data_IF_701100695828
#
_entry.id   IF_701100695828
#
_cell.length_a   1.000
_cell.length_b   1.000
_cell.length_c   1.000
_cell.angle_alpha   90.00
_cell.angle_beta   90.00
_cell.angle_gamma   90.00
#
_symmetry.space_group_name_H-M   'P 1'
#
loop_
_entity.id
_entity.type
_entity.pdbx_description
1 polymer ?
#
# COMPACT_ATOMS: atom_id res chain seq x y z
N UNK A 1 1.66 -44.15 -19.36
CA UNK A 1 2.29 -42.51 -19.39
C UNK A 1 1.07 -41.96 -18.31
N UNK A 2 1.28 -41.74 -17.19
CA UNK A 2 0.39 -40.80 -16.31
C UNK A 2 0.28 -39.58 -16.43
N UNK A 3 -0.06 -38.72 -16.94
CA UNK A 3 0.02 -37.31 -16.99
C UNK A 3 0.27 -36.91 -15.72
N UNK A 4 1.02 -36.29 -14.75
CA UNK A 4 1.06 -35.66 -13.82
C UNK A 4 0.28 -34.13 -14.30
N UNK A 5 -0.87 -34.40 -14.40
CA UNK A 5 -1.34 -32.67 -14.79
C UNK A 5 -1.07 -31.80 -13.29
N UNK A 6 -0.16 -30.71 -13.22
CA UNK A 6 0.49 -30.56 -12.67
C UNK A 6 -0.56 -29.72 -11.95
N UNK A 7 -1.58 -30.03 -10.71
CA UNK A 7 -2.70 -29.12 -10.10
C UNK A 7 -2.11 -28.07 -9.75
N UNK A 8 -2.72 -26.78 -10.59
CA UNK A 8 -2.54 -25.54 -10.35
C UNK A 8 -2.35 -25.52 -8.75
N UNK A 9 -2.02 -24.44 -7.56
CA UNK A 9 -2.32 -24.21 -6.35
C UNK A 9 -3.79 -24.26 -6.20
N UNK A 10 -4.15 -24.88 -4.93
CA UNK A 10 -5.66 -24.77 -4.60
C UNK A 10 -5.68 -24.26 -3.80
N UNK A 11 -7.14 -23.28 -3.07
CA UNK A 11 -7.18 -22.53 -1.93
C UNK A 11 -7.79 -23.30 -1.03
N UNK A 12 -6.50 -23.21 0.07
CA UNK A 12 -6.54 -24.14 1.48
C UNK A 12 -8.19 -23.67 2.20
N UNK A 13 -8.99 -24.22 3.54
CA UNK A 13 -9.76 -23.47 4.24
C UNK A 13 -8.89 -22.38 4.97
N UNK A 14 -8.23 -22.47 5.03
CA UNK A 14 -7.49 -21.19 5.85
C UNK A 14 -7.35 -19.76 4.87
N UNK A 15 -6.99 -20.00 3.40
CA UNK A 15 -7.15 -19.21 2.71
C UNK A 15 -8.23 -18.76 2.10
N UNK A 16 -9.24 -19.75 2.55
CA UNK A 16 -10.57 -19.30 2.16
C UNK A 16 -11.11 -18.11 3.13
N UNK A 17 -10.74 -18.58 4.28
CA UNK A 17 -10.86 -17.57 5.25
C UNK A 17 -10.54 -16.21 5.61
N UNK A 18 -9.26 -16.12 4.56
CA UNK A 18 -8.88 -15.18 4.60
C UNK A 18 -9.09 -14.07 3.57
N UNK A 19 -9.53 -14.81 2.76
CA UNK A 19 -9.95 -14.62 1.38
C UNK A 19 -11.04 -13.55 1.65
N UNK A 20 -12.56 -14.11 2.62
CA UNK A 20 -13.42 -13.78 3.08
C UNK A 20 -13.43 -11.96 3.97
N UNK A 21 -12.20 -12.47 4.76
CA UNK A 21 -11.41 -11.57 5.80
C UNK A 21 -11.31 -9.78 4.74
N UNK A 22 -10.15 -10.12 3.59
CA UNK A 22 -9.76 -9.34 3.00
C UNK A 22 -11.32 -8.47 2.09
N UNK A 23 -12.21 -9.35 1.37
CA UNK A 23 -13.42 -8.89 0.86
C UNK A 23 -14.36 -8.06 1.99
N UNK A 24 -14.58 -8.94 2.90
CA UNK A 24 -15.34 -8.25 4.00
C UNK A 24 -15.35 -7.10 4.54
N UNK A 25 -13.99 -7.34 4.83
CA UNK A 25 -12.96 -6.04 5.73
C UNK A 25 -13.04 -4.66 4.71
N UNK A 26 -12.27 -5.09 3.51
CA UNK A 26 -12.49 -3.78 2.77
C UNK A 26 -13.79 -2.67 2.24
N UNK A 27 -14.87 -4.36 2.08
CA UNK A 27 -15.81 -3.65 1.81
C UNK A 27 -17.06 -2.93 2.64
N UNK A 28 -16.73 -3.67 3.99
CA UNK A 28 -17.65 -3.01 5.25
C UNK A 28 -16.89 -1.34 5.35
N UNK A 29 -15.52 -0.89 5.43
CA UNK A 29 -15.14 0.24 5.48
C UNK A 29 -15.35 0.87 4.29
N UNK A 30 -15.52 0.37 3.01
CA UNK A 30 -15.93 1.46 2.30
C UNK A 30 -17.52 1.64 2.73
N UNK A 31 -18.05 0.21 3.07
CA UNK A 31 -19.21 0.88 3.01
C UNK A 31 -19.72 1.89 4.27
N UNK A 32 -19.16 1.84 5.16
CA UNK A 32 -19.25 2.79 6.63
C UNK A 32 -18.70 4.16 6.22
N UNK A 33 -17.83 4.38 4.96
CA UNK A 33 -17.26 5.93 5.18
C UNK A 33 -18.54 6.47 3.49
N UNK A 34 -19.13 5.52 2.67
CA UNK A 34 -20.57 6.17 2.00
C UNK A 34 -21.34 6.68 2.62
N UNK A 35 -21.66 5.70 3.87
CA UNK A 35 -23.14 5.98 4.81
C UNK A 35 -23.22 7.32 5.64
N UNK A 36 -21.74 7.17 6.14
CA UNK A 36 -21.34 8.16 7.00
C UNK A 36 -20.80 9.14 6.29
N UNK A 37 -20.57 9.28 4.94
CA UNK A 37 -20.54 10.33 3.99
C UNK A 37 -18.54 11.10 4.50
N UNK A 38 -17.99 10.16 5.11
CA UNK A 38 -16.90 10.94 5.12
C UNK A 38 -15.54 10.74 3.79
N UNK A 39 -14.82 11.91 4.31
CA UNK A 39 -13.73 12.57 3.02
C UNK A 39 -12.85 10.85 2.76
N UNK A 40 -12.24 11.17 1.78
CA UNK A 40 -11.08 10.55 1.61
C UNK A 40 -11.22 8.88 1.77
N UNK A 41 -12.35 8.26 1.13
CA UNK A 41 -13.21 6.80 1.54
C UNK A 41 -12.13 6.12 0.96
N UNK A 42 -10.84 6.22 -0.17
CA UNK A 42 -9.81 5.08 -0.11
C UNK A 42 -8.93 4.98 1.06
N UNK A 43 -8.87 5.50 2.79
CA UNK A 43 -8.33 5.09 3.62
C UNK A 43 -9.08 3.95 4.23
N UNK A 44 -10.52 3.97 4.39
CA UNK A 44 -11.50 3.22 4.84
C UNK A 44 -11.37 1.92 3.94
N UNK A 45 -11.49 2.20 2.87
CA UNK A 45 -11.55 1.33 1.69
C UNK A 45 -9.66 0.33 1.68
N UNK A 46 -8.84 0.99 1.66
CA UNK A 46 -7.68 0.67 1.53
C UNK A 46 -7.24 -0.39 2.65
N UNK A 47 -7.19 0.37 3.72
CA UNK A 47 -6.14 -0.05 4.93
C UNK A 47 -6.86 -1.19 5.74
N UNK A 48 -7.93 -1.63 5.55
CA UNK A 48 -8.27 -2.91 5.78
C UNK A 48 -8.05 -4.36 4.74
N UNK A 49 -8.05 -3.66 3.51
CA UNK A 49 -7.21 -4.41 3.21
C UNK A 49 -5.96 -4.78 2.74
N UNK A 50 -5.04 -4.04 3.10
CA UNK A 50 -3.93 -3.67 3.39
C UNK A 50 -3.70 -4.67 4.54
N UNK A 51 -4.17 -4.63 6.19
CA UNK A 51 -4.31 -5.29 6.94
C UNK A 51 -4.25 -6.51 6.94
N UNK A 52 -5.59 -6.71 6.76
CA UNK A 52 -6.16 -8.32 6.48
C UNK A 52 -5.52 -9.27 5.31
N UNK A 53 -4.69 -8.50 4.44
CA UNK A 53 -4.15 -8.79 3.28
C UNK A 53 -2.89 -9.54 3.64
N UNK A 54 -2.04 -8.58 4.24
CA UNK A 54 -0.52 -8.70 4.39
C UNK A 54 -0.25 -9.54 5.97
N UNK A 55 -1.61 -9.79 6.58
CA UNK A 55 -1.04 -10.13 7.84
C UNK A 55 -2.54 -11.36 7.81
N UNK A 56 -1.79 -12.30 7.90
CA UNK A 56 -3.13 -13.88 8.04
C UNK A 56 -3.60 -13.56 9.50
N UNK A 57 -2.76 -13.35 10.64
CA UNK A 57 -3.00 -13.95 11.86
C UNK A 57 -2.91 -11.94 12.83
N UNK A 58 -4.07 -11.99 13.55
CA UNK A 58 -3.96 -10.44 14.27
C UNK A 58 -3.46 -10.77 15.67
N UNK A 59 -2.71 -10.26 15.85
CA UNK A 59 -1.74 -10.42 17.12
C UNK A 59 -1.74 -9.07 18.06
N UNK A 60 -1.76 -8.84 18.98
CA UNK A 60 -1.18 -7.81 19.92
C UNK A 60 -0.29 -6.94 19.74
N UNK A 61 0.97 -7.45 19.26
CA UNK A 61 2.35 -6.50 18.43
C UNK A 61 1.82 -6.07 17.33
N UNK A 62 0.79 -7.11 16.03
CA UNK A 62 0.95 -6.16 15.12
C UNK A 62 -0.25 -5.04 15.18
N UNK A 63 -1.41 -5.13 16.11
CA UNK A 63 -2.07 -3.61 16.28
C UNK A 63 -1.51 -2.61 16.89
N UNK A 64 -0.50 -3.02 17.83
CA UNK A 64 0.41 -1.61 18.09
C UNK A 64 1.17 -1.32 17.38
N UNK A 65 1.73 -1.98 16.40
CA UNK A 65 2.33 -1.51 15.21
C UNK A 65 2.13 -0.38 14.02
N UNK A 66 0.41 -1.05 13.95
CA UNK A 66 -0.25 -0.36 13.07
C UNK A 66 -0.27 1.03 13.63
N UNK A 67 -1.07 1.45 15.33
CA UNK A 67 -1.61 1.81 15.58
C UNK A 67 -0.31 3.54 16.03
N UNK A 68 0.98 2.33 16.21
CA UNK A 68 2.19 3.41 16.58
C UNK A 68 2.49 3.80 15.04
N UNK A 69 2.54 3.37 14.00
CA UNK A 69 2.60 3.88 12.36
C UNK A 69 2.06 5.08 12.41
N UNK A 70 0.36 4.69 12.90
CA UNK A 70 -0.39 6.11 11.81
C UNK A 70 0.21 7.02 13.14
N UNK A 71 0.44 7.01 14.21
CA UNK A 71 0.39 7.92 15.38
C UNK A 71 2.11 8.67 14.97
N UNK A 72 2.52 8.05 14.80
CA UNK A 72 4.24 8.39 13.93
C UNK A 72 4.21 9.35 12.58
N UNK A 73 3.37 8.92 11.72
CA UNK A 73 3.15 9.38 10.49
C UNK A 73 2.49 10.91 10.77
N UNK A 74 1.09 10.72 11.65
CA UNK A 74 0.38 11.88 11.81
C UNK A 74 1.68 13.58 12.36
N UNK A 75 2.48 12.55 13.12
CA UNK A 75 3.30 13.52 14.34
C UNK A 75 4.10 14.17 13.74
N UNK A 76 4.61 13.72 12.59
CA UNK A 76 6.20 13.74 11.70
C UNK A 76 5.59 14.58 10.71
N UNK A 77 4.55 14.34 10.26
CA UNK A 77 3.91 15.63 9.09
C UNK A 77 3.08 16.98 9.47
N UNK A 78 3.19 16.96 11.19
CA UNK A 78 2.64 18.10 11.80
C UNK A 78 3.83 19.05 11.89
N UNK A 79 4.90 18.02 12.50
CA UNK A 79 6.02 18.91 12.76
C UNK A 79 6.54 19.11 11.63
N UNK A 80 6.47 18.38 10.16
CA UNK A 80 6.88 19.12 8.71
C UNK A 80 6.79 20.15 7.86
N UNK A 81 5.28 20.18 8.44
CA UNK A 81 4.09 21.11 8.05
C UNK A 81 4.49 22.14 8.56
N UNK A 82 4.36 22.14 10.25
CA UNK A 82 4.15 23.47 10.93
C UNK A 82 5.62 24.28 10.67
N UNK A 83 6.68 23.43 11.03
CA UNK A 83 7.75 24.11 11.59
C UNK A 83 8.81 24.48 10.12
N UNK A 84 8.49 23.41 9.15
CA UNK A 84 9.76 23.31 8.17
C UNK A 84 9.33 23.59 6.82
N UNK A 85 7.82 23.64 6.90
CA UNK A 85 7.37 23.97 5.17
C UNK A 85 7.86 25.03 4.49
N UNK A 86 8.62 25.85 4.74
CA UNK A 86 8.64 27.18 4.12
C UNK A 86 10.29 26.61 3.64
N UNK A 87 10.97 25.48 3.98
CA UNK A 87 12.58 25.37 3.83
C UNK A 87 12.22 24.38 3.03
N UNK A 88 11.69 23.95 1.99
CA UNK A 88 11.66 22.41 1.24
C UNK A 88 12.94 21.92 0.97
N UNK A 89 14.19 22.34 0.99
CA UNK A 89 15.46 21.37 0.88
C UNK A 89 15.67 21.19 2.52
N UNK A 90 15.30 21.48 3.66
CA UNK A 90 15.20 21.10 4.77
C UNK A 90 14.49 19.91 5.13
N UNK A 91 13.20 20.13 4.79
CA UNK A 91 12.17 19.34 5.04
C UNK A 91 12.73 18.14 3.74
N UNK A 92 12.91 18.05 2.71
CA UNK A 92 13.54 17.40 2.00
C UNK A 92 14.21 15.94 2.55
N UNK A 93 15.53 16.56 3.42
CA UNK A 93 16.70 15.81 4.24
C UNK A 93 15.98 15.26 5.52
N UNK A 94 15.22 16.05 6.40
CA UNK A 94 14.58 15.71 7.59
C UNK A 94 13.64 14.81 6.95
N UNK A 95 12.83 13.98 5.86
CA UNK A 95 12.25 13.46 4.87
C UNK A 95 12.93 11.87 4.87
N UNK A 96 14.03 11.92 4.19
CA UNK A 96 15.30 11.26 4.10
C UNK A 96 15.62 10.82 5.48
N UNK A 97 16.09 11.18 6.49
CA UNK A 97 16.27 10.67 8.02
C UNK A 97 15.30 10.04 8.41
N UNK A 98 14.14 10.03 8.47
CA UNK A 98 12.62 9.54 8.96
C UNK A 98 12.85 8.25 8.38
N UNK A 99 12.60 8.18 6.50
CA UNK A 99 12.56 6.60 5.85
C UNK A 99 13.91 6.22 6.31
N UNK A 100 15.02 6.73 6.78
CA UNK A 100 16.18 5.95 7.06
C UNK A 100 15.56 5.02 8.02
N UNK A 101 15.06 5.75 9.10
CA UNK A 101 14.50 5.14 10.10
C UNK A 101 13.37 4.16 10.25
N UNK A 102 12.47 4.52 9.11
CA UNK A 102 11.52 3.69 8.80
C UNK A 102 11.70 2.25 8.32
N UNK A 103 12.84 2.30 7.15
CA UNK A 103 13.51 1.46 6.27
C UNK A 103 14.14 0.88 7.25
N UNK A 104 15.00 1.26 8.08
CA UNK A 104 16.06 0.16 9.51
C UNK A 104 14.58 -0.55 9.86
N UNK A 105 13.72 -0.24 10.23
CA UNK A 105 12.52 -1.34 11.48
C UNK A 105 11.87 -2.23 10.05
N UNK A 106 12.40 -1.62 8.70
CA UNK A 106 11.37 -2.91 7.96
C UNK A 106 12.81 -4.06 7.86
N UNK A 107 14.03 -3.51 7.65
CA UNK A 107 15.42 -4.27 7.21
C UNK A 107 15.84 -5.30 8.65
N UNK A 108 15.38 -5.11 9.92
CA UNK A 108 15.68 -5.08 10.85
C UNK A 108 14.98 -6.24 11.73
N UNK A 109 13.58 -6.44 11.31
CA UNK A 109 13.35 -7.03 11.20
C UNK A 109 11.68 -7.27 12.40
N UNK A 110 12.19 -6.58 13.41
CA UNK A 110 11.07 -7.01 14.75
C UNK A 110 10.38 -6.21 14.82
N UNK A 111 10.25 -4.63 14.12
CA UNK A 111 9.22 -3.57 13.72
C UNK A 111 8.84 -3.41 12.08
N UNK A 112 8.99 -4.56 11.14
CA UNK A 112 8.59 -4.43 10.12
C UNK A 112 7.25 -4.18 9.14
N UNK A 113 6.26 -4.65 9.66
CA UNK A 113 5.23 -3.55 9.68
C UNK A 113 4.91 -2.29 10.16
N UNK A 114 5.32 -1.63 11.33
CA UNK A 114 5.20 -0.72 11.82
C UNK A 114 6.20 0.34 10.51
N UNK A 115 7.23 -0.11 9.81
CA UNK A 115 8.04 0.36 9.03
C UNK A 115 7.33 0.47 7.53
N UNK A 116 6.53 -0.52 7.29
CA UNK A 116 6.23 -0.77 5.82
C UNK A 116 4.60 0.17 6.04
N UNK A 117 4.00 -0.08 6.63
CA UNK A 117 2.77 1.04 7.23
C UNK A 117 2.98 2.47 7.37
N UNK A 118 4.07 2.41 8.46
CA UNK A 118 4.85 4.20 8.11
C UNK A 118 5.81 4.88 7.37
N UNK A 119 6.21 4.15 6.49
CA UNK A 119 6.28 4.97 5.04
C UNK A 119 5.27 5.04 4.14
N UNK A 120 4.52 3.99 4.20
CA UNK A 120 3.21 4.47 3.10
C UNK A 120 2.12 4.89 3.86
N UNK A 121 2.09 5.41 4.95
CA UNK A 121 1.48 6.42 5.62
C UNK A 121 1.84 7.71 5.53
N UNK A 122 3.17 7.65 5.49
CA UNK A 122 4.03 8.94 6.40
C UNK A 122 3.66 9.58 4.42
N UNK A 123 4.50 8.59 3.30
CA UNK A 123 4.09 9.45 2.43
C UNK A 123 3.19 10.01 1.84
N UNK A 124 1.81 9.11 2.01
CA UNK A 124 0.93 9.90 1.25
C UNK A 124 0.28 10.96 2.19
N UNK A 125 0.43 11.01 3.61
CA UNK A 125 0.28 12.37 4.17
C UNK A 125 1.01 13.25 3.55
N UNK A 126 3.00 13.44 3.62
CA UNK A 126 3.46 14.35 3.15
C UNK A 126 3.18 14.85 1.88
N UNK A 127 2.32 13.78 0.89
CA UNK A 127 2.22 14.21 -0.76
C UNK A 127 0.75 15.43 -0.63
N UNK A 128 0.08 14.91 0.46
CA UNK A 128 -1.46 15.94 0.91
C UNK A 128 -0.94 17.18 1.65
N UNK A 129 0.18 17.27 2.03
CA UNK A 129 0.65 17.77 3.23
C UNK A 129 1.32 18.87 2.29
N UNK A 130 1.97 18.66 1.16
CA UNK A 130 2.64 19.50 0.41
C UNK A 130 1.50 20.76 -0.43
N UNK A 131 0.33 20.00 -0.43
CA UNK A 131 -0.51 20.90 -1.70
C UNK A 131 -1.46 21.71 -0.32
N UNK A 132 -1.44 21.63 0.55
CA UNK A 132 -2.60 22.70 1.39
C UNK A 132 -2.28 23.91 1.33
N UNK A 133 -1.33 24.66 0.86
CA UNK A 133 -1.07 26.00 0.43
C UNK A 133 -2.70 26.49 -0.45
N UNK A 134 -3.39 25.66 -1.25
CA UNK A 134 -4.96 26.50 -1.72
C UNK A 134 -6.00 26.15 -0.36
N UNK A 135 -5.76 26.64 0.65
CA UNK A 135 -6.74 27.44 1.71
C UNK A 135 -7.81 26.04 2.24
N UNK A 136 -6.63 24.63 2.55
CA UNK A 136 -7.40 23.41 2.46
C UNK A 136 -7.16 23.67 3.56
N UNK A 137 -7.12 22.31 4.61
CA UNK A 137 -6.24 22.68 6.06
C UNK A 137 -5.96 21.19 6.33
N UNK A 138 -4.71 20.49 6.82
CA UNK A 138 -3.83 19.26 7.01
C UNK A 138 -4.59 18.44 8.17
N UNK A 139 -5.69 19.13 9.07
CA UNK A 139 -6.16 18.66 10.01
C UNK A 139 -6.99 17.60 9.66
N UNK A 140 -7.73 17.60 8.55
CA UNK A 140 -9.07 17.22 8.32
C UNK A 140 -8.61 15.71 7.73
N UNK A 141 -7.31 15.75 6.55
CA UNK A 141 -6.89 14.57 6.47
C UNK A 141 -6.16 13.54 7.17
N UNK A 142 -5.25 14.30 8.29
CA UNK A 142 -4.72 13.45 9.16
C UNK A 142 -5.48 12.69 10.67
N UNK A 143 -6.89 13.71 10.74
CA UNK A 143 -8.02 13.13 11.61
C UNK A 143 -8.61 11.79 10.42
N UNK A 144 -8.95 12.18 9.60
CA UNK A 144 -9.63 11.13 8.67
C UNK A 144 -9.03 9.88 8.54
N UNK A 145 -7.28 9.60 8.26
CA UNK A 145 -6.62 9.17 8.72
C UNK A 145 -6.51 8.13 10.01
N UNK A 146 -6.21 8.83 10.82
CA UNK A 146 -6.97 8.10 12.46
C UNK A 146 -7.88 7.47 12.62
N UNK A 147 -9.07 7.87 12.00
CA UNK A 147 -10.38 7.43 12.21
C UNK A 147 -10.32 5.77 10.94
N UNK A 148 -9.82 5.82 10.42
CA UNK A 148 -9.63 4.92 8.80
C UNK A 148 -8.85 3.84 9.54
N UNK A 149 -7.79 4.30 10.74
CA UNK A 149 -6.97 3.23 11.09
C UNK A 149 -7.67 2.55 11.98
N UNK A 150 -8.20 3.34 13.00
CA UNK A 150 -9.33 2.65 14.29
C UNK A 150 -10.09 1.69 13.82
N UNK A 151 -10.74 2.68 12.84
CA UNK A 151 -12.02 1.25 12.09
C UNK A 151 -11.68 0.24 11.66
N UNK A 152 -10.04 0.50 10.87
CA UNK A 152 -9.72 -0.80 10.26
C UNK A 152 -9.62 -2.31 11.62
N UNK A 153 -8.84 -1.42 12.44
CA UNK A 153 -8.58 -2.25 13.67
C UNK A 153 -9.84 -2.84 14.05
N UNK A 154 -11.34 -2.45 14.23
CA UNK A 154 -11.95 -2.76 14.56
C UNK A 154 -12.78 -3.77 13.58
N UNK A 155 -12.90 -3.40 12.38
CA UNK A 155 -12.92 -3.97 11.48
C UNK A 155 -12.19 -5.77 11.36
N UNK A 156 -10.95 -5.45 11.32
CA UNK A 156 -10.06 -6.55 11.48
C UNK A 156 -9.97 -7.68 12.34
N UNK A 157 -10.47 -7.19 13.88
CA UNK A 157 -11.07 -7.83 14.83
C UNK A 157 -12.51 -8.61 14.71
N UNK A 158 -13.21 -7.84 14.08
CA UNK A 158 -14.70 -8.57 13.41
C UNK A 158 -14.14 -9.58 12.56
N UNK A 159 -13.82 -9.01 11.46
CA UNK A 159 -13.37 -10.52 10.38
C UNK A 159 -12.89 -11.45 10.82
N UNK A 160 -11.46 -11.24 11.62
CA UNK A 160 -10.83 -12.32 12.58
C UNK A 160 -12.00 -13.56 13.33
N UNK A 161 -12.90 -12.75 14.14
CA UNK A 161 -13.61 -13.22 15.04
C UNK A 161 -14.81 -14.43 14.42
N UNK A 162 -15.76 -13.59 12.82
CA UNK A 162 -16.30 -13.86 11.71
C UNK A 162 -15.97 -15.24 10.87
N UNK A 163 -14.35 -14.68 10.84
CA UNK A 163 -14.09 -16.05 9.76
C UNK A 163 -12.53 -16.52 10.68
N UNK A 164 -12.64 -17.17 11.78
CA UNK A 164 -11.46 -17.88 12.37
C UNK A 164 -10.61 -18.89 11.80
N UNK A 165 -9.27 -18.66 11.76
CA UNK A 165 -8.13 -19.86 10.73
C UNK A 165 -8.69 -21.12 11.67
N UNK A 166 -8.60 -22.07 10.33
CA UNK A 166 -8.76 -23.28 11.20
C UNK A 166 -7.94 -24.04 11.43
N UNK A 167 -6.52 -23.73 11.23
CA UNK A 167 -5.34 -24.78 11.72
C UNK A 167 -4.44 -23.02 12.25
N UNK A 168 -3.94 -23.35 12.94
CA UNK A 168 -2.55 -22.26 13.47
C UNK A 168 -1.45 -21.99 12.78
N UNK A 169 -1.41 -20.68 12.23
CA UNK A 169 0.10 -20.33 11.48
C UNK A 169 1.24 -20.29 11.72
N UNK A 170 1.94 -20.72 11.40
CA UNK A 170 3.61 -20.95 11.78
C UNK A 170 3.78 -19.14 11.44
N UNK A 171 4.49 -18.58 12.76
CA UNK A 171 4.83 -17.85 12.83
C UNK A 171 6.39 -16.90 11.46
N UNK A 172 6.46 -16.54 11.16
CA UNK A 172 7.26 -16.37 10.31
C UNK A 172 8.73 -15.70 10.74
N UNK A 173 9.62 -16.66 10.77
CA UNK A 173 10.64 -16.59 10.93
C UNK A 173 11.66 -15.70 9.78
N UNK A 174 12.56 -14.77 10.57
CA UNK A 174 12.64 -13.48 9.72
C UNK A 174 14.28 -14.03 9.70
N UNK A 175 15.24 -14.24 8.70
CA UNK A 175 16.70 -14.34 8.29
C UNK A 175 17.25 -13.54 8.83
N UNK A 176 18.70 -13.71 9.78
CA UNK A 176 19.46 -12.94 9.92
C UNK A 176 20.11 -12.29 8.96
N UNK A 177 20.36 -10.64 9.19
CA UNK A 177 21.32 -10.29 7.87
C UNK A 177 22.61 -9.22 8.15
N UNK A 178 23.24 -9.66 7.10
CA UNK A 178 24.65 -9.02 7.59
C UNK A 178 23.80 -7.12 7.77
N UNK A 179 25.17 -6.05 8.48
CA UNK A 179 24.87 -5.31 9.08
C UNK A 179 25.04 -4.64 7.49
N UNK A 180 26.08 -4.29 6.68
CA UNK A 180 26.40 -4.58 5.29
C UNK A 180 25.52 -3.95 4.47
N UNK A 181 24.24 -5.25 4.43
CA UNK A 181 23.12 -5.28 4.01
C UNK A 181 21.98 -4.73 4.30
N UNK A 182 21.61 -4.91 5.82
CA UNK A 182 20.60 -3.68 6.57
C UNK A 182 21.51 -2.35 6.08
N UNK A 183 22.72 -1.78 5.86
CA UNK A 183 22.98 -0.35 5.70
C UNK A 183 22.29 -0.20 4.05
N UNK A 184 23.05 -0.93 3.19
CA UNK A 184 22.51 -0.88 1.36
C UNK A 184 20.78 -0.89 1.49
N UNK A 185 20.26 -1.41 1.89
CA UNK A 185 18.55 -1.63 2.18
C UNK A 185 18.25 -0.49 2.46
N UNK A 186 18.36 0.11 3.55
CA UNK A 186 18.13 1.34 4.56
C UNK A 186 17.99 2.55 2.98
N UNK A 187 19.63 2.95 2.98
CA UNK A 187 19.92 4.08 2.05
C UNK A 187 19.66 3.94 0.45
N UNK A 188 19.02 2.69 0.20
CA UNK A 188 18.48 2.26 -1.00
C UNK A 188 17.14 2.79 -1.17
N UNK A 189 16.55 2.19 -0.37
CA UNK A 189 15.15 2.50 -0.60
C UNK A 189 14.53 4.05 0.36
N UNK A 190 15.57 4.82 1.26
CA UNK A 190 15.27 6.21 1.66
C UNK A 190 15.47 7.13 0.65
N UNK A 191 16.96 6.54 -0.15
CA UNK A 191 17.10 8.03 -1.15
C UNK A 191 16.19 7.92 -2.15
N UNK A 192 15.76 6.35 -2.66
CA UNK A 192 14.54 6.20 -3.82
C UNK A 192 13.16 7.01 -3.00
N UNK A 193 12.26 6.66 -2.17
CA UNK A 193 11.23 7.32 -1.48
C UNK A 193 11.59 8.68 -1.69
N UNK A 194 12.93 9.59 -0.37
CA UNK A 194 12.88 10.83 -0.47
C UNK A 194 12.93 11.08 -2.45
N UNK A 195 13.51 10.41 -3.56
CA UNK A 195 13.23 11.43 -4.65
C UNK A 195 11.74 11.23 -4.79
N UNK A 196 11.54 10.29 -5.16
CA UNK A 196 9.93 9.88 -5.12
C UNK A 196 8.80 11.10 -4.52
N UNK A 197 9.51 11.25 -3.14
CA UNK A 197 8.74 12.35 -2.54
C UNK A 197 8.92 13.64 -3.88
N UNK A 198 10.25 14.40 -3.43
CA UNK A 198 10.67 15.77 -4.25
C UNK A 198 10.38 15.51 -5.50
N UNK A 199 10.11 14.47 -6.33
CA UNK A 199 9.63 14.62 -7.56
C UNK A 199 8.26 15.41 -7.91
N UNK A 200 7.55 14.69 -7.09
CA UNK A 200 6.30 14.84 -7.08
C UNK A 200 5.34 15.77 -6.50
N UNK A 201 6.64 16.15 -5.36
CA UNK A 201 6.25 17.99 -4.99
C UNK A 201 6.80 19.08 -6.34
N UNK A 202 8.16 18.76 -6.73
CA UNK A 202 8.49 19.62 -8.20
C UNK A 202 8.03 19.68 -9.20
N UNK A 203 7.28 18.54 -9.56
CA UNK A 203 6.33 18.37 -10.84
C UNK A 203 4.53 18.74 -10.46
N UNK A 204 4.24 18.81 -9.82
CA UNK A 204 2.89 19.25 -8.90
C UNK A 204 1.97 17.79 -9.10
N UNK A 205 1.89 17.07 -9.24
CA UNK A 205 1.53 16.03 -9.28
C UNK A 205 0.24 15.30 -8.28
N UNK A 206 -0.22 16.35 -8.10
CA UNK A 206 -1.52 16.32 -6.45
C UNK A 206 -2.25 15.26 -6.95
N UNK A 207 -2.82 14.63 -8.32
CA UNK A 207 -3.79 13.67 -8.67
C UNK A 207 -2.53 12.27 -8.74
N UNK A 208 -1.59 11.60 -8.62
CA UNK A 208 -0.88 11.00 -8.74
C UNK A 208 -0.46 10.19 -7.43
N UNK A 209 -1.38 10.52 -6.42
CA UNK A 209 -0.91 9.69 -4.64
C UNK A 209 -1.00 7.91 -5.13
N UNK A 210 -1.84 7.69 -6.00
CA UNK A 210 -1.44 6.19 -6.76
C UNK A 210 -0.32 5.84 -6.86
N UNK A 211 0.63 6.36 -8.13
CA UNK A 211 1.92 6.44 -8.24
C UNK A 211 2.81 6.64 -7.28
N UNK A 212 2.69 7.42 -6.01
CA UNK A 212 4.10 7.52 -5.11
C UNK A 212 3.60 6.53 -4.18
N UNK A 213 1.95 6.08 -3.79
CA UNK A 213 2.17 4.98 -3.38
C UNK A 213 2.65 3.46 -3.69
N UNK A 214 2.48 3.41 -5.30
CA UNK A 214 3.20 2.29 -5.98
C UNK A 214 4.85 2.49 -5.78
N UNK A 215 5.65 3.76 -5.94
CA UNK A 215 6.99 3.49 -5.93
C UNK A 215 6.89 3.25 -4.89
N UNK A 216 6.57 3.50 -3.68
CA UNK A 216 6.86 3.28 -2.18
C UNK A 216 6.37 1.78 -1.79
N UNK A 217 5.64 1.07 -2.51
CA UNK A 217 5.64 -0.24 -2.36
C UNK A 217 6.13 -0.99 -2.92
N UNK A 218 6.93 -0.60 -4.02
CA UNK A 218 8.04 -1.99 -4.52
C UNK A 218 9.39 -1.79 -3.54
N UNK A 219 9.42 -0.82 -2.81
CA UNK A 219 10.44 -0.54 -2.22
C UNK A 219 10.28 -1.76 -0.95
N UNK A 220 9.34 -2.17 -0.75
CA UNK A 220 8.89 -3.47 0.13
C UNK A 220 10.10 -4.63 0.06
N UNK A 221 10.10 -4.38 -0.98
CA UNK A 221 11.13 -5.84 -1.56
C UNK A 221 12.30 -5.80 -0.78
N UNK A 222 12.71 -4.06 -0.30
CA UNK A 222 14.50 -3.87 0.17
C UNK A 222 15.90 -4.10 -0.79
N UNK A 223 15.38 -5.26 -1.97
CA UNK A 223 16.63 -5.50 -2.76
C UNK A 223 16.16 -5.11 -4.13
N UNK A 224 17.36 -4.26 -4.80
CA UNK A 224 16.77 -4.63 -6.73
C UNK A 224 16.14 -5.29 -7.16
N UNK A 225 17.16 -6.69 -7.29
CA UNK A 225 16.40 -7.87 -8.07
C UNK A 225 14.81 -8.45 -7.56
N UNK A 226 14.09 -7.90 -6.37
CA UNK A 226 13.14 -8.48 -6.10
C UNK A 226 11.93 -6.75 -5.96
N UNK A 227 12.68 -5.81 -6.38
CA UNK A 227 11.84 -4.62 -6.64
C UNK A 227 11.92 -4.79 -8.02
N UNK A 228 12.82 -5.22 -8.92
CA UNK A 228 12.54 -5.35 -9.98
C UNK A 228 10.55 -6.27 -10.22
N UNK A 229 10.74 -7.20 -9.95
CA UNK A 229 9.93 -8.06 -9.91
C UNK A 229 8.50 -7.73 -9.25
N UNK A 230 8.53 -6.65 -8.22
CA UNK A 230 8.04 -6.31 -7.64
C UNK A 230 7.00 -4.81 -8.44
N UNK A 231 7.59 -4.22 -8.73
CA UNK A 231 7.69 -3.32 -10.01
C UNK A 231 6.81 -4.05 -11.29
N UNK A 232 7.19 -5.07 -11.52
CA UNK A 232 6.73 -5.60 -12.97
C UNK A 232 4.99 -6.37 -11.92
N UNK A 233 5.02 -6.79 -11.13
CA UNK A 233 3.87 -7.38 -10.60
C UNK A 233 2.38 -6.53 -10.23
N UNK A 234 3.08 -5.02 -9.73
CA UNK A 234 2.28 -3.93 -9.72
C UNK A 234 2.03 -3.45 -10.92
N UNK A 235 2.79 -3.26 -11.50
CA UNK A 235 2.24 -2.84 -13.50
C UNK A 235 1.15 -3.48 -13.85
N UNK A 236 1.20 -4.93 -13.64
CA UNK A 236 -0.09 -5.78 -14.30
C UNK A 236 -1.18 -5.79 -12.78
N UNK A 237 -0.77 -5.25 -11.74
CA UNK A 237 -2.16 -5.42 -11.18
C UNK A 237 -2.76 -4.37 -10.79
N UNK A 238 -1.89 -3.19 -11.48
CA UNK A 238 -2.41 -1.84 -11.95
C UNK A 238 -3.25 -1.98 -13.25
N UNK A 239 -2.68 -2.56 -14.10
CA UNK A 239 -3.58 -3.15 -15.14
C UNK A 239 -4.50 -3.46 -15.10
N UNK A 240 -5.01 -4.66 -14.36
CA UNK A 240 -6.06 -5.27 -14.46
C UNK A 240 -6.71 -4.77 -13.32
N UNK A 241 -6.35 -4.10 -12.67
CA UNK A 241 -7.63 -3.57 -11.38
C UNK A 241 -8.26 -2.08 -11.74
N UNK A 242 -7.17 -1.33 -12.59
CA UNK A 242 -8.23 -0.56 -13.81
C UNK A 242 -8.76 -0.97 -14.71
N UNK A 243 -8.75 -2.13 -15.69
CA UNK A 243 -9.77 -2.76 -16.51
C UNK A 243 -11.11 -3.19 -15.83
N UNK A 244 -10.79 -3.83 -14.87
CA UNK A 244 -11.87 -4.33 -13.71
C UNK A 244 -12.70 -3.00 -13.08
N UNK A 245 -12.33 -1.96 -12.75
CA UNK A 245 -12.88 -0.99 -12.35
C UNK A 245 -13.21 -0.36 -13.09
N UNK A 246 -12.60 -0.41 -14.92
CA UNK A 246 -13.96 0.57 -15.88
C UNK A 246 -14.92 -0.21 -16.11
N UNK A 247 -14.96 -1.90 -16.20
CA UNK A 247 -15.72 -2.83 -16.41
C UNK A 247 -16.66 -2.97 -15.52
N UNK A 248 -16.54 -2.57 -14.09
CA UNK A 248 -17.73 -2.19 -13.33
C UNK A 248 -18.33 -1.26 -13.46
N UNK A 249 -17.83 0.15 -14.18
CA UNK A 249 -18.60 1.48 -14.49
C UNK A 249 -19.52 1.03 -15.15
N UNK A 250 -19.10 -0.01 -16.36
CA UNK A 250 -19.91 -0.32 -17.50
C UNK A 250 -21.27 -1.13 -17.32
N UNK A 251 -20.88 -1.83 -15.77
CA UNK A 251 -21.93 -3.19 -15.80
C UNK A 251 -22.93 -1.68 -14.56
N UNK A 252 -22.55 -0.82 -13.62
CA UNK A 252 -23.91 0.05 -13.10
C UNK A 252 -23.98 1.21 -14.45
N UNK A 253 -23.32 1.17 -15.07
CA UNK A 253 -24.21 2.86 -15.75
C UNK A 253 -24.43 4.05 -15.22
N UNK A 254 -25.65 4.47 -14.70
CA UNK A 254 -26.05 5.14 -14.37
C UNK A 254 -26.89 4.37 -12.69
N UNK A 255 -25.99 3.54 -12.14
CA UNK A 255 -27.20 3.33 -11.27
C UNK A 255 -25.87 3.03 -9.83
N UNK A 256 -24.73 4.02 -9.75
CA UNK A 256 -23.85 4.21 -8.98
C UNK A 256 -24.26 4.68 -8.10
N UNK A 257 -25.36 5.11 -7.35
CA UNK A 257 -25.66 5.74 -7.08
C UNK A 257 -26.60 5.00 -5.58
N UNK A 258 -27.15 3.48 -6.39
CA UNK A 258 -27.78 2.74 -5.33
C UNK A 258 -26.41 2.37 -4.55
N UNK A 259 -26.63 2.20 -3.14
CA UNK A 259 -25.17 1.75 -2.63
C UNK A 259 -25.28 0.37 -2.64
N UNK A 260 -25.96 0.07 -2.90
CA UNK A 260 -25.90 -1.93 -2.94
C UNK A 260 -25.71 -2.41 -3.65
N UNK A 261 -25.72 -1.75 -5.26
CA UNK A 261 -24.44 -2.17 -6.39
C UNK A 261 -23.49 -2.33 -6.35
N UNK A 262 -23.05 -0.94 -6.18
CA UNK A 262 -21.19 -0.86 -5.70
C UNK A 262 -20.84 -1.67 -5.09
N UNK A 263 -21.45 -2.24 -3.68
CA UNK A 263 -21.31 -2.68 -2.31
C UNK A 263 -21.10 -4.24 -3.03
N UNK A 264 -22.15 -4.50 -3.66
CA UNK A 264 -21.77 -6.19 -4.19
C UNK A 264 -20.76 -6.32 -4.83
N UNK A 265 -20.87 -5.43 -5.75
CA UNK A 265 -19.34 -5.78 -7.03
C UNK A 265 -17.94 -5.52 -5.98
N UNK A 266 -18.11 -4.45 -5.12
CA UNK A 266 -16.74 -4.39 -4.57
C UNK A 266 -16.36 -5.63 -3.86
N UNK A 267 -17.18 -6.15 -3.05
CA UNK A 267 -17.25 -7.64 -2.53
C UNK A 267 -17.03 -8.73 -3.36
N UNK A 268 -17.91 -8.66 -4.30
CA UNK A 268 -17.56 -9.90 -5.67
C UNK A 268 -15.90 -10.14 -6.29
N UNK A 269 -16.13 -9.04 -6.50
CA UNK A 269 -14.50 -8.70 -7.21
C UNK A 269 -13.13 -8.97 -6.15
N UNK A 270 -13.71 -8.23 -4.94
CA UNK A 270 -12.73 -8.45 -4.10
C UNK A 270 -12.31 -9.54 -3.56
N UNK A 271 -13.23 -10.45 -3.43
CA UNK A 271 -13.60 -11.73 -3.10
C UNK A 271 -12.39 -13.06 -4.22
N UNK A 272 -12.71 -12.48 -5.55
CA UNK A 272 -11.71 -13.21 -6.21
C UNK A 272 -10.58 -12.33 -6.34
N UNK A 273 -9.92 -11.53 -6.25
CA UNK A 273 -8.81 -11.24 -6.21
C UNK A 273 -7.89 -11.41 -5.36
N UNK A 274 -8.77 -10.82 -3.87
CA UNK A 274 -7.99 -11.75 -3.11
C UNK A 274 -7.69 -13.49 -2.65
N UNK A 275 -8.69 -13.95 -3.89
CA UNK A 275 -8.58 -15.73 -3.83
C UNK A 275 -7.22 -15.84 -4.60
N UNK A 276 -6.73 -15.25 -5.81
CA UNK A 276 -5.91 -14.49 -6.95
C UNK A 276 -4.45 -14.23 -5.29
N UNK A 277 -4.65 -13.32 -5.08
CA UNK A 277 -3.51 -13.05 -4.11
C UNK A 277 -3.37 -13.99 -3.27
N UNK A 278 -3.84 -14.65 -2.72
CA UNK A 278 -3.75 -15.77 -1.69
C UNK A 278 -3.27 -17.34 -2.34
N UNK A 279 -3.59 -17.67 -3.37
CA UNK A 279 -2.55 -18.35 -4.32
C UNK A 279 -1.88 -18.11 -5.04
N UNK A 280 -1.39 -16.89 -5.13
CA UNK A 280 0.17 -16.47 -5.00
C UNK A 280 1.14 -16.43 -4.01
N UNK A 281 0.45 -17.03 -2.80
CA UNK A 281 1.65 -17.52 -1.33
C UNK A 281 0.99 -16.23 -0.65
N UNK A 282 0.39 -15.13 -0.87
CA UNK A 282 -0.27 -14.43 0.21
C UNK A 282 0.82 -13.33 0.31
N UNK A 283 2.11 -12.91 0.05
CA UNK A 283 2.89 -12.11 -0.58
C UNK A 283 2.67 -10.96 -1.46
N UNK A 284 2.57 -9.27 -0.98
CA UNK A 284 2.51 -8.65 -2.28
C UNK A 284 2.87 -8.97 -3.38
N UNK A 285 1.99 -9.41 -4.63
CA UNK A 285 2.55 -9.98 -5.78
C UNK A 285 0.89 -9.11 -7.03
N UNK A 286 0.85 -9.57 -7.80
CA UNK A 286 -0.33 -9.35 -8.61
C UNK A 286 -1.27 -9.25 -8.22
N UNK A 287 -2.13 -10.37 -7.73
CA UNK A 287 -3.22 -10.07 -6.77
C UNK A 287 -3.28 -9.15 -5.74
N UNK A 288 -2.21 -9.05 -5.37
CA UNK A 288 -2.56 -7.59 -3.71
C UNK A 288 -2.57 -5.92 -4.66
N UNK A 289 -1.67 -6.19 -6.35
CA UNK A 289 -1.44 -4.93 -6.73
C UNK A 289 -2.82 -5.10 -7.37
N UNK A 290 -4.17 -5.71 -8.01
CA UNK A 290 -5.09 -6.01 -8.25
C UNK A 290 -6.20 -5.30 -7.33
N UNK A 291 -6.34 -5.99 -6.54
CA UNK A 291 -6.95 -5.65 -5.08
C UNK A 291 -6.49 -4.27 -4.54
N UNK A 292 -5.98 -3.74 -4.54
CA UNK A 292 -5.35 -2.74 -3.66
C UNK A 292 -5.68 -1.36 -5.21
N UNK A 293 -5.48 -1.49 -6.54
CA UNK A 293 -5.62 -0.98 -7.58
C UNK A 293 -7.33 -0.69 -7.80
N UNK A 294 -8.16 -1.44 -7.55
CA UNK A 294 -9.60 -1.72 -7.96
C UNK A 294 -10.31 -0.98 -6.66
N UNK A 295 -9.57 -1.25 -5.32
CA UNK A 295 -10.35 -0.60 -3.93
C UNK A 295 -9.71 0.87 -3.67
N UNK A 296 -8.42 1.25 -4.40
CA UNK A 296 -8.68 2.95 -4.48
C UNK A 296 -9.56 3.35 -5.61
N UNK A 297 -9.50 2.67 -6.66
CA UNK A 297 -10.98 3.10 -7.99
C UNK A 297 -11.86 3.51 -7.15
N UNK A 298 -12.36 1.99 -6.76
CA UNK A 298 -13.65 2.44 -6.27
C UNK A 298 -13.56 3.58 -4.58
N UNK A 299 -12.87 3.23 -3.26
CA UNK A 299 -12.99 4.13 -2.70
C UNK A 299 -12.76 5.57 -3.00
N UNK A 300 -12.62 6.32 -4.18
CA UNK A 300 -12.62 7.28 -4.21
C UNK A 300 -12.82 8.12 -5.59
N UNK A 301 -13.11 7.57 -6.63
CA UNK A 301 -13.33 8.11 -7.85
C UNK A 301 -14.87 7.31 -8.54
N UNK A 302 -15.56 6.09 -7.49
CA UNK A 302 -16.84 5.83 -8.03
C UNK A 302 -17.52 6.34 -6.83
N UNK A 303 -18.36 7.45 -7.59
CA UNK A 303 -19.68 8.04 -7.68
C UNK A 303 -20.25 9.37 -8.12
N UNK A 304 -21.31 9.63 -7.80
CA UNK A 304 -21.95 10.95 -9.10
C UNK A 304 -20.57 12.07 -9.13
N UNK A 305 -20.89 12.53 -10.63
CA UNK A 305 -20.17 13.42 -10.80
C UNK A 305 -18.31 13.21 -10.33
N UNK A 306 -18.16 11.98 -10.46
CA UNK A 306 -16.47 11.30 -10.87
C UNK A 306 -16.49 10.53 -11.85
N UNK A 307 -15.08 11.01 -12.22
CA UNK A 307 -14.84 10.46 -14.06
C UNK A 307 -13.68 9.44 -13.44
N UNK A 308 -14.77 8.03 -13.25
CA UNK A 308 -13.87 6.78 -12.95
C UNK A 308 -12.91 6.39 -14.50
N UNK A 309 -13.30 6.79 -15.57
CA UNK A 309 -12.79 6.59 -17.06
C UNK A 309 -11.46 6.97 -16.99
N UNK A 310 -11.09 8.45 -16.67
CA UNK A 310 -9.94 9.35 -16.63
C UNK A 310 -9.44 8.70 -15.71
N UNK A 311 -9.69 8.73 -14.56
CA UNK A 311 -8.88 8.34 -12.92
C UNK A 311 -8.53 6.89 -13.78
N UNK A 312 -8.58 6.25 -14.04
CA UNK A 312 -8.54 4.72 -14.26
C UNK A 312 -7.02 4.82 -15.53
N UNK A 313 -7.46 5.66 -16.51
CA UNK A 313 -6.20 5.67 -17.34
C UNK A 313 -4.96 6.53 -17.31
N UNK A 314 -5.24 7.73 -16.15
CA UNK A 314 -4.70 8.82 -15.43
C UNK A 314 -3.79 7.41 -14.58
N UNK A 315 -4.22 6.88 -14.15
CA UNK A 315 -3.82 5.90 -12.42
C UNK A 315 -3.02 5.15 -13.81
N UNK A 316 -3.39 4.11 -14.32
CA UNK A 316 -2.13 3.14 -15.62
C UNK A 316 -1.16 3.68 -15.57
N UNK A 317 -1.27 4.95 -16.78
CA UNK A 317 -0.05 5.48 -16.92
C UNK A 317 0.41 6.32 -15.98
N UNK A 318 0.16 7.04 -14.97
CA UNK A 318 1.11 7.57 -14.11
C UNK A 318 1.85 6.48 -13.30
N UNK A 319 1.17 5.44 -12.62
CA UNK A 319 1.73 4.11 -12.17
C UNK A 319 2.83 3.65 -12.45
N UNK A 320 2.69 3.63 -13.59
CA UNK A 320 3.56 2.91 -15.03
C UNK A 320 4.88 3.69 -15.15
N UNK A 321 4.75 5.05 -15.25
CA UNK A 321 6.07 5.90 -15.47
C UNK A 321 6.40 6.13 -13.90
N UNK A 322 5.88 5.87 -13.12
CA UNK A 322 6.32 6.02 -11.48
C UNK A 322 7.10 4.76 -11.56
N UNK A 323 6.80 3.53 -11.80
CA UNK A 323 7.49 2.68 -11.19
C UNK A 323 8.56 2.02 -12.15
N UNK A 324 8.87 2.72 -13.37
CA UNK A 324 9.91 2.64 -14.48
C UNK A 324 11.02 3.54 -13.72
N UNK A 325 10.69 5.49 -13.70
CA UNK A 325 11.43 5.54 -12.64
C UNK A 325 12.31 5.11 -11.51
N UNK A 326 11.35 4.53 -10.72
CA UNK A 326 11.91 4.24 -9.29
C UNK A 326 12.35 2.99 -9.56
N UNK A 327 12.38 2.23 -10.81
CA UNK A 327 13.51 1.17 -10.72
C UNK A 327 14.34 1.38 -11.40
N UNK A 328 14.71 2.73 -12.10
CA UNK A 328 15.81 3.00 -13.08
C UNK A 328 16.36 3.75 -11.46
N UNK A 329 16.27 4.22 -10.81
CA UNK A 329 16.75 4.75 -9.32
C UNK A 329 17.56 4.16 -8.43
N UNK A 330 16.32 2.99 -8.26
CA UNK A 330 17.23 2.12 -7.55
C UNK A 330 18.15 1.09 -8.28
N UNK A 331 17.70 0.56 -9.66
CA UNK A 331 18.96 0.13 -10.05
C UNK A 331 20.47 1.12 -9.92
N UNK A 332 20.00 2.53 -10.27
CA UNK A 332 21.39 3.56 -10.02
C UNK A 332 21.81 3.50 -8.66
N UNK A 333 20.91 3.29 -7.58
CA UNK A 333 21.92 3.49 -6.47
C UNK A 333 22.44 1.87 -6.02
N UNK A 334 21.67 0.86 -6.34
CA UNK A 334 22.07 -0.50 -6.12
C UNK A 334 23.23 -0.66 -6.37
N UNK A 335 24.01 0.25 -7.54
CA UNK A 335 25.34 0.13 -8.04
C UNK A 335 26.18 0.76 -7.57
N UNK A 336 25.82 2.35 -7.39
CA UNK A 336 26.73 3.22 -6.65
C UNK A 336 26.74 2.50 -4.66
N UNK A 337 25.93 1.70 -3.83
CA UNK A 337 26.23 1.65 -2.86
C UNK A 337 27.07 -0.23 -2.92
N UNK A 338 26.91 -0.65 -3.65
CA UNK A 338 27.98 -1.70 -4.00
C UNK A 338 29.23 -1.43 -3.86
N UNK A 339 29.59 -0.13 -4.42
CA UNK A 339 31.11 0.05 -4.64
C UNK A 339 31.90 0.26 -3.10
N UNK A 340 30.85 0.49 -2.16
CA UNK A 340 31.47 0.22 -1.12
C UNK A 340 31.60 -0.81 -0.05
N UNK A 341 32.65 -1.01 0.66
CA UNK A 341 32.48 -2.72 1.12
C UNK A 341 31.82 -2.46 2.54
N UNK A 342 30.99 -1.36 3.10
CA UNK A 342 30.33 -0.99 4.20
C UNK A 342 29.18 -0.71 3.72
N UNK A 343 28.45 -0.90 2.58
CA UNK A 343 27.05 -1.14 1.94
C UNK A 343 27.07 -1.73 0.76
N UNK A 344 28.28 -3.22 1.27
CA UNK A 344 28.09 -3.92 0.28
C UNK A 344 26.69 -4.76 0.08
N UNK A 345 26.09 -5.27 -0.57
CA UNK A 345 25.07 -6.49 -0.58
C UNK A 345 25.72 -7.94 -1.00
N UNK A 346 24.84 -8.61 0.45
CA UNK A 346 25.33 -9.66 0.40
C UNK A 346 24.08 -11.06 0.21
N UNK A 347 22.78 -10.40 0.49
CA UNK A 347 21.45 -11.29 0.40
C UNK A 347 21.25 -11.04 -1.27
N UNK A 348 21.38 -12.02 -2.14
CA UNK A 348 21.12 -12.19 -3.89
C UNK A 348 21.23 -11.81 -4.70
N UNK A 349 22.93 -12.28 -4.63
CA UNK A 349 23.55 -12.50 -5.84
C UNK A 349 23.33 -13.43 -7.19
#
# INVERSE_FOLDING_TARGET
MTQIVSQGPQLDSNGLRQALRIAGGCTLGFTISKLMNWPNGIFFTVYPMLLLGMVPTLSRGLINQFIASAAFSALIVLIMQGLFSHLPVVMALLVFGVFCFLFHQMSSGSAFLFGALGVVSLSIQLHFSSYVGQGSSIYPLILTNGLAILLTVVIAALMHGLFPDVTARPGRVMPAKAKESIRHEVLLCSSVATLSFVVFQVLDLQDSISAQAASVLILFSLCWKAAGMAGWQRAIGTLIGCNAALLSQVFLYSHSDFLLFPIAILWILSFIFARFHILGGGIPGIGFGVLTTFGILFGNSLGPGQDLIYSAMYRFSSVSVAIILSLCAVYVMHHILNRFSVTRHHTFD
#
